data_IF_261609991205
#
_entry.id   IF_261609991205
#
_cell.length_a   1.000
_cell.length_b   1.000
_cell.length_c   1.000
_cell.angle_alpha   90.00
_cell.angle_beta   90.00
_cell.angle_gamma   90.00
#
_symmetry.space_group_name_H-M   'P 1'
#
loop_
_entity.id
_entity.type
_entity.pdbx_description
1 polymer ?
#
# COMPACT_ATOMS: atom_id res chain seq x y z
N UNK A 1 12.71 -1.92 34.71
CA UNK A 1 14.34 -2.10 34.34
C UNK A 1 14.02 -1.23 33.50
N UNK A 2 14.58 0.40 33.66
CA UNK A 2 15.32 1.15 33.30
C UNK A 2 16.35 1.42 31.87
N UNK A 3 16.35 0.98 31.01
CA UNK A 3 17.25 1.48 29.84
C UNK A 3 18.14 2.53 29.15
N UNK A 4 19.09 3.08 29.98
CA UNK A 4 19.61 4.61 29.42
C UNK A 4 20.68 3.91 28.12
N UNK A 5 19.80 4.92 27.21
CA UNK A 5 20.59 4.85 25.62
C UNK A 5 21.40 6.54 25.83
N UNK A 6 22.65 6.39 25.67
CA UNK A 6 23.28 7.80 25.36
C UNK A 6 22.84 8.55 24.12
N UNK A 7 22.17 9.85 24.27
CA UNK A 7 22.03 10.69 24.06
C UNK A 7 19.74 10.97 23.46
N UNK A 8 19.25 9.56 23.98
CA UNK A 8 17.93 9.67 23.79
C UNK A 8 17.53 9.98 25.25
N UNK A 9 17.84 10.27 26.39
CA UNK A 9 17.40 10.10 27.57
C UNK A 9 16.87 8.96 28.40
N UNK A 10 15.73 8.59 29.82
CA UNK A 10 15.31 8.02 30.53
C UNK A 10 14.30 7.20 29.29
N UNK A 11 14.41 6.27 28.83
CA UNK A 11 12.97 5.56 27.87
C UNK A 11 12.66 4.31 28.77
N UNK A 12 11.41 4.77 29.34
CA UNK A 12 10.47 3.44 30.03
C UNK A 12 10.49 2.35 28.90
N UNK A 13 10.32 0.72 29.56
CA UNK A 13 10.50 -0.51 28.17
C UNK A 13 9.16 -0.47 27.27
N UNK A 14 7.92 -0.03 28.31
CA UNK A 14 6.84 0.58 27.04
C UNK A 14 6.95 2.08 25.79
N UNK A 15 7.98 2.82 26.12
CA UNK A 15 8.59 3.94 25.13
C UNK A 15 9.36 3.02 23.93
N UNK A 16 10.18 2.48 24.39
CA UNK A 16 11.03 1.37 23.67
C UNK A 16 9.98 0.74 22.73
N UNK A 17 8.98 -0.08 23.43
CA UNK A 17 7.99 -1.22 22.98
C UNK A 17 7.37 -0.60 21.79
N UNK A 18 6.83 0.58 21.99
CA UNK A 18 5.86 1.51 21.14
C UNK A 18 7.11 2.07 19.83
N UNK A 19 8.05 2.46 20.36
CA UNK A 19 8.92 2.35 18.82
C UNK A 19 9.64 1.38 18.05
N UNK A 20 9.51 0.32 18.57
CA UNK A 20 9.81 -0.67 17.54
C UNK A 20 8.50 -1.34 16.83
N UNK A 21 7.20 -1.38 16.97
CA UNK A 21 6.18 -1.41 16.02
C UNK A 21 6.27 -0.90 14.81
N UNK A 22 6.82 0.22 14.46
CA UNK A 22 6.39 0.49 12.78
C UNK A 22 8.18 0.18 12.19
N UNK A 23 8.76 -0.36 13.69
CA UNK A 23 9.85 -0.66 12.61
C UNK A 23 10.23 -2.08 12.42
N UNK A 24 9.30 -3.08 13.23
CA UNK A 24 9.21 -4.46 12.96
C UNK A 24 8.02 -4.50 11.71
N UNK A 25 7.26 -3.66 11.36
CA UNK A 25 6.20 -3.46 10.50
C UNK A 25 6.87 -3.31 8.52
N UNK A 26 7.87 -2.18 9.07
CA UNK A 26 7.93 -1.80 7.88
C UNK A 26 9.27 -2.58 7.22
N UNK A 27 10.15 -3.64 8.69
CA UNK A 27 10.99 -4.20 8.43
C UNK A 27 10.47 -5.79 7.56
N UNK A 28 8.65 -6.31 7.58
CA UNK A 28 7.97 -7.03 7.08
C UNK A 28 7.50 -6.93 5.96
N UNK A 29 7.23 -5.85 5.78
CA UNK A 29 7.14 -5.44 4.25
C UNK A 29 8.54 -4.94 3.64
N UNK A 30 9.29 -4.49 3.82
CA UNK A 30 10.67 -4.79 2.93
C UNK A 30 11.04 -5.92 2.93
N UNK A 31 11.06 -7.06 3.67
CA UNK A 31 11.09 -8.01 3.40
C UNK A 31 10.16 -9.47 2.38
N UNK A 32 9.11 -8.87 2.85
CA UNK A 32 8.01 -9.40 1.62
C UNK A 32 8.05 -8.57 0.21
N UNK A 33 8.98 -7.14 -0.19
CA UNK A 33 9.08 -6.70 -1.48
C UNK A 33 10.27 -7.12 -1.61
N UNK A 34 11.36 -7.88 -0.70
CA UNK A 34 12.13 -8.47 -1.04
C UNK A 34 12.39 -9.94 -1.72
N UNK A 35 11.69 -10.98 -1.07
CA UNK A 35 11.00 -11.93 -1.52
C UNK A 35 10.73 -11.91 -2.68
N UNK A 36 9.52 -10.96 -3.29
CA UNK A 36 8.80 -11.20 -4.69
C UNK A 36 10.01 -11.21 -5.89
N UNK A 37 11.29 -10.20 -5.43
CA UNK A 37 12.49 -10.01 -6.23
C UNK A 37 13.55 -11.04 -6.27
N UNK A 38 13.68 -12.23 -5.27
CA UNK A 38 14.31 -12.95 -4.98
C UNK A 38 13.95 -14.12 -5.06
N UNK A 39 12.84 -14.83 -4.94
CA UNK A 39 12.20 -16.00 -5.03
C UNK A 39 10.64 -15.98 -5.92
N UNK A 40 10.67 -15.94 -7.21
CA UNK A 40 9.56 -15.50 -8.13
C UNK A 40 8.68 -16.24 -7.98
N UNK A 41 8.90 -18.04 -7.49
CA UNK A 41 7.92 -18.82 -7.31
C UNK A 41 6.73 -18.46 -5.97
N UNK A 42 7.18 -17.48 -5.37
CA UNK A 42 6.57 -17.19 -3.97
C UNK A 42 5.98 -15.54 -4.40
N UNK A 43 6.57 -14.74 -5.23
CA UNK A 43 6.50 -13.61 -5.53
C UNK A 43 4.77 -13.22 -5.54
N UNK A 44 3.87 -14.20 -6.21
CA UNK A 44 2.11 -13.83 -5.94
C UNK A 44 1.87 -13.83 -4.83
N UNK A 45 2.50 -15.35 -3.69
CA UNK A 45 1.34 -15.25 -2.56
C UNK A 45 2.05 -14.09 -1.78
N UNK A 46 3.52 -13.74 -1.37
CA UNK A 46 4.19 -12.54 -0.43
C UNK A 46 3.79 -11.28 -0.98
N UNK A 47 3.70 -10.95 -2.68
CA UNK A 47 2.95 -9.73 -3.02
C UNK A 47 1.55 -9.69 -2.11
N UNK A 48 0.61 -10.36 -2.54
CA UNK A 48 -0.83 -10.20 -1.89
C UNK A 48 -0.71 -9.92 -0.46
N UNK A 49 -0.04 -10.98 0.22
CA UNK A 49 0.12 -11.07 1.95
C UNK A 49 0.85 -9.49 1.98
N UNK A 50 1.38 -8.81 1.43
CA UNK A 50 2.09 -7.43 1.68
C UNK A 50 1.07 -6.86 1.51
N UNK A 51 0.14 -6.75 0.51
CA UNK A 51 -0.62 -5.98 0.07
C UNK A 51 -1.99 -6.04 1.37
N UNK A 52 -2.42 -7.01 1.69
CA UNK A 52 -3.28 -7.51 2.56
C UNK A 52 -2.86 -6.92 3.87
N UNK A 53 -1.91 -7.01 4.54
CA UNK A 53 -1.08 -6.72 5.64
C UNK A 53 -1.10 -5.24 5.58
N UNK A 54 -0.78 -4.31 4.72
CA UNK A 54 -0.36 -3.07 4.34
C UNK A 54 -1.61 -2.45 4.72
N UNK A 55 -2.65 -2.86 3.73
CA UNK A 55 -4.34 -2.38 3.57
C UNK A 55 -4.67 -2.02 4.62
N UNK A 56 -4.88 -3.35 5.58
CA UNK A 56 -5.77 -3.75 6.47
C UNK A 56 -4.74 -2.49 8.05
N UNK A 57 -3.52 -3.20 7.92
CA UNK A 57 -2.84 -2.32 9.18
C UNK A 57 -2.87 -0.61 9.16
N UNK A 58 -2.46 -0.28 7.48
CA UNK A 58 -2.62 1.07 7.62
C UNK A 58 -4.36 1.72 7.17
N UNK A 59 -5.18 1.30 7.23
CA UNK A 59 -6.49 1.53 7.42
C UNK A 59 -6.65 1.47 8.45
N UNK A 60 -6.78 0.44 9.35
CA UNK A 60 -6.77 0.31 10.80
C UNK A 60 -6.30 1.99 11.67
N UNK A 61 -5.03 1.99 11.54
CA UNK A 61 -3.60 2.90 12.32
C UNK A 61 -4.89 4.51 11.19
N UNK A 62 -4.79 4.47 10.06
CA UNK A 62 -5.83 5.78 10.07
C UNK A 62 -7.00 6.16 10.74
N UNK A 63 -7.98 5.22 10.46
CA UNK A 63 -8.85 5.17 10.68
C UNK A 63 -9.00 5.35 12.14
N UNK A 64 -8.28 4.85 13.39
CA UNK A 64 -8.13 5.25 14.58
C UNK A 64 -7.19 7.32 14.96
N UNK A 65 -6.31 6.97 14.17
CA UNK A 65 -5.45 8.59 14.62
C UNK A 65 -7.15 8.99 14.21
N UNK A 66 -7.82 8.79 13.16
CA UNK A 66 -9.01 10.07 12.86
C UNK A 66 -9.92 10.05 14.24
N UNK A 67 -9.84 9.41 15.21
CA UNK A 67 -10.77 9.52 16.26
C UNK A 67 -10.41 10.47 17.40
N UNK A 68 -8.98 10.70 17.31
CA UNK A 68 -8.44 11.52 18.19
C UNK A 68 -8.08 13.33 17.43
N UNK A 69 -8.84 12.89 16.06
CA UNK A 69 -8.71 14.21 15.52
C UNK A 69 -9.89 15.08 15.17
N UNK A 70 -10.01 16.27 15.11
CA UNK A 70 -11.45 17.14 14.34
C UNK A 70 -11.44 17.73 13.93
N UNK A 71 -12.65 17.94 12.74
CA UNK A 71 -13.02 18.65 11.45
C UNK A 71 -12.16 17.87 10.24
N UNK A 72 -11.80 19.27 9.72
CA UNK A 72 -10.93 18.41 8.35
C UNK A 72 -9.57 17.56 8.25
N UNK A 73 -9.55 17.60 9.65
CA UNK A 73 -8.05 16.52 9.85
C UNK A 73 -8.76 15.21 10.47
N UNK A 74 -9.94 15.39 11.06
CA UNK A 74 -10.51 13.91 11.05
C UNK A 74 -10.92 13.59 9.21
N UNK A 75 -11.72 13.91 8.77
CA UNK A 75 -12.23 13.97 7.26
C UNK A 75 -11.15 13.26 6.64
N UNK A 76 -10.11 13.82 6.27
CA UNK A 76 -9.06 13.38 5.66
C UNK A 76 -8.17 11.84 6.60
N UNK A 77 -8.52 11.70 7.69
CA UNK A 77 -7.31 10.29 8.11
C UNK A 77 -8.83 8.79 7.52
N UNK A 78 -10.06 10.04 7.74
CA UNK A 78 -11.74 8.63 7.95
C UNK A 78 -11.09 8.37 6.29
N UNK A 79 -10.74 9.19 5.19
CA UNK A 79 -10.91 9.46 3.53
C UNK A 79 -9.85 8.37 3.27
N UNK A 80 -8.92 8.42 3.79
CA UNK A 80 -7.31 8.17 3.59
C UNK A 80 -7.84 6.11 4.36
N UNK A 81 -8.06 5.96 5.58
CA UNK A 81 -8.25 4.96 6.54
C UNK A 81 -9.24 4.32 5.68
N UNK A 82 -10.63 4.60 5.49
CA UNK A 82 -11.52 3.83 4.43
C UNK A 82 -11.01 3.30 3.18
N UNK A 83 -10.65 4.45 2.72
CA UNK A 83 -9.65 3.83 1.35
C UNK A 83 -8.84 2.40 1.36
N UNK A 84 -7.95 2.58 1.96
CA UNK A 84 -7.22 1.61 2.47
C UNK A 84 -7.80 0.52 2.81
N UNK A 85 -8.76 0.91 3.97
CA UNK A 85 -9.72 -0.80 4.10
C UNK A 85 -10.79 -1.10 3.13
N UNK A 86 -10.94 -0.01 2.24
CA UNK A 86 -11.65 -1.03 1.03
C UNK A 86 -11.01 -1.51 -0.09
N UNK A 87 -9.64 -1.12 -0.15
CA UNK A 87 -8.49 -1.88 -0.85
C UNK A 87 -8.61 -3.02 -0.11
N UNK A 88 -7.95 -3.30 1.09
CA UNK A 88 -7.88 -4.68 1.82
C UNK A 88 -8.79 -5.62 2.02
N UNK A 89 -10.42 -4.99 1.71
CA UNK A 89 -11.28 -6.06 1.35
C UNK A 89 -11.55 -6.71 0.17
N UNK A 90 -11.11 -6.02 -0.73
CA UNK A 90 -10.44 -6.18 -2.18
C UNK A 90 -10.14 -7.24 -2.33
N UNK A 91 -8.68 -7.26 -1.67
CA UNK A 91 -7.54 -8.06 -1.42
C UNK A 91 -8.37 -9.51 -1.29
N UNK A 92 -8.72 -9.30 0.10
CA UNK A 92 -9.59 -10.15 1.13
C UNK A 92 -10.49 -10.87 0.08
N UNK A 93 -11.20 -10.29 -0.53
CA UNK A 93 -12.64 -10.87 -1.78
C UNK A 93 -11.71 -12.04 -2.58
N UNK A 94 -10.93 -11.11 -3.04
CA UNK A 94 -10.11 -12.27 -4.21
C UNK A 94 -9.22 -13.62 -4.00
N UNK A 95 -8.03 -12.95 -2.27
CA UNK A 95 -8.22 -14.52 -1.77
C UNK A 95 -8.95 -15.25 -1.65
N UNK A 96 -10.48 -15.26 -1.35
CA UNK A 96 -11.59 -15.94 -0.60
C UNK A 96 -12.17 -16.92 -1.93
N UNK A 97 -12.42 -15.90 -3.11
CA UNK A 97 -12.75 -16.90 -4.29
C UNK A 97 -11.43 -17.61 -4.84
N UNK A 98 -10.63 -16.82 -4.94
CA UNK A 98 -9.30 -18.10 -5.64
C UNK A 98 -9.28 -19.56 -4.63
N UNK A 99 -9.41 -19.18 -3.18
CA UNK A 99 -9.43 -20.59 -2.45
C UNK A 99 -10.61 -21.55 -2.32
N UNK A 100 -11.76 -20.76 -2.96
CA UNK A 100 -13.05 -21.72 -3.82
C UNK A 100 -12.84 -22.28 -5.02
N UNK A 101 -11.51 -21.98 -5.97
CA UNK A 101 -11.08 -22.25 -7.33
C UNK A 101 -11.83 -21.25 -8.56
N UNK A 102 -12.59 -19.93 -7.57
CA UNK A 102 -13.10 -19.08 -8.54
C UNK A 102 -12.03 -18.18 -8.98
N UNK A 103 -11.93 -18.07 -10.40
CA UNK A 103 -10.72 -17.59 -11.01
C UNK A 103 -11.73 -15.79 -11.65
N UNK A 104 -11.69 -14.90 -10.73
CA UNK A 104 -12.03 -13.78 -11.28
C UNK A 104 -11.95 -13.20 -12.60
N UNK A 105 -12.16 -12.55 -13.54
CA UNK A 105 -11.67 -11.69 -14.44
C UNK A 105 -10.76 -10.82 -13.89
N UNK A 106 -9.94 -10.45 -15.08
CA UNK A 106 -8.95 -9.43 -14.37
C UNK A 106 -9.34 -8.28 -14.28
N UNK A 107 -10.49 -7.53 -15.02
CA UNK A 107 -11.36 -6.43 -14.46
C UNK A 107 -12.88 -6.86 -14.17
N UNK A 108 -12.80 -6.72 -13.08
CA UNK A 108 -14.73 -7.24 -12.72
C UNK A 108 -15.31 -6.58 -11.50
N UNK A 109 -16.31 -6.94 -11.16
CA UNK A 109 -17.07 -6.15 -9.88
C UNK A 109 -16.11 -5.62 -8.63
N UNK A 110 -15.28 -6.19 -8.21
CA UNK A 110 -14.45 -6.25 -7.25
C UNK A 110 -13.30 -4.87 -7.58
N UNK A 111 -12.87 -4.63 -8.60
CA UNK A 111 -12.66 -3.41 -8.67
C UNK A 111 -12.68 -2.56 -8.28
N UNK A 112 -14.39 -1.96 -8.61
CA UNK A 112 -14.85 -1.04 -7.57
C UNK A 112 -14.68 -0.81 -6.23
N UNK A 113 -13.94 -1.73 -5.55
CA UNK A 113 -13.30 -1.99 -3.92
C UNK A 113 -11.96 -1.22 -4.17
N UNK A 114 -11.34 -1.68 -5.16
CA UNK A 114 -9.92 -0.56 -5.39
C UNK A 114 -9.81 0.69 -5.97
N UNK A 115 -11.05 0.36 -7.06
CA UNK A 115 -11.25 1.78 -7.39
C UNK A 115 -11.91 3.25 -6.15
N UNK A 116 -13.15 2.74 -5.74
CA UNK A 116 -13.17 3.26 -4.44
C UNK A 116 -12.18 3.64 -3.32
N UNK A 117 -11.37 2.47 -3.22
CA UNK A 117 -9.99 2.47 -2.03
C UNK A 117 -9.08 4.29 -2.89
N UNK A 118 -8.60 3.82 -3.78
CA UNK A 118 -7.73 4.68 -4.64
C UNK A 118 -8.83 6.27 -4.66
N UNK A 119 -9.84 6.53 -4.79
CA UNK A 119 -10.90 7.56 -4.64
C UNK A 119 -10.63 8.07 -3.44
N UNK A 120 -10.69 7.31 -2.65
CA UNK A 120 -10.63 7.58 -1.20
C UNK A 120 -9.19 8.41 -0.31
N UNK A 121 -7.99 7.61 -0.81
CA UNK A 121 -7.06 7.93 -0.52
C UNK A 121 -6.74 9.07 -0.73
N UNK A 122 -7.45 9.42 -2.78
CA UNK A 122 -6.79 10.31 -3.49
C UNK A 122 -7.78 12.23 -2.96
N UNK A 123 -8.66 11.44 -2.16
CA UNK A 123 -9.74 12.71 -1.80
C UNK A 123 -9.56 12.86 -0.73
N UNK A 124 -8.96 12.17 0.30
CA UNK A 124 -8.11 12.16 1.62
C UNK A 124 -6.99 13.39 1.54
N UNK A 125 -6.02 12.51 0.73
CA UNK A 125 -4.94 13.62 0.22
C UNK A 125 -5.28 15.05 -0.20
N UNK A 126 -6.01 15.00 -0.91
CA UNK A 126 -6.90 16.36 -1.31
C UNK A 126 -7.20 17.61 -0.29
N UNK A 127 -7.60 16.52 0.89
CA UNK A 127 -8.29 17.27 1.73
C UNK A 127 -7.33 17.61 3.02
N UNK A 128 -5.78 17.08 2.60
CA UNK A 128 -5.02 17.28 4.09
C UNK A 128 -5.01 19.41 4.25
N UNK A 129 -5.08 19.71 5.18
CA UNK A 129 -5.15 20.96 5.28
C UNK A 129 -3.60 21.40 4.62
N UNK A 130 -3.62 21.89 3.91
CA UNK A 130 -1.99 22.67 3.17
C UNK A 130 -1.80 23.93 4.15
N UNK A 131 -0.42 23.08 4.38
CA UNK A 131 0.33 24.21 4.85
C UNK A 131 1.52 24.80 4.25
N UNK A 132 0.51 24.96 3.00
CA UNK A 132 0.71 25.39 1.40
C UNK A 132 0.46 27.70 1.81
N UNK A 133 1.99 28.33 2.20
CA UNK A 133 1.76 29.64 2.17
C UNK A 133 0.90 30.09 0.72
N UNK A 134 0.59 28.99 0.07
CA UNK A 134 0.00 29.61 -1.48
C UNK A 134 -0.39 28.60 -2.50
N UNK A 135 -1.36 29.00 -3.83
CA UNK A 135 -1.49 27.69 -4.80
C UNK A 135 -0.29 27.37 -5.50
N UNK A 136 0.68 27.85 -5.61
CA UNK A 136 1.65 27.60 -6.44
C UNK A 136 2.72 26.47 -5.63
N UNK A 137 2.71 26.56 -4.31
CA UNK A 137 3.21 25.31 -3.58
C UNK A 137 2.15 24.08 -3.48
N UNK A 138 1.37 24.34 -3.41
CA UNK A 138 0.33 22.99 -4.21
C UNK A 138 0.39 22.59 -5.32
N UNK A 139 0.54 23.46 -6.70
CA UNK A 139 0.79 22.94 -7.79
C UNK A 139 2.18 22.09 -7.60
N UNK A 140 3.01 22.57 -7.13
CA UNK A 140 4.74 22.02 -7.08
C UNK A 140 4.22 20.54 -6.64
N UNK A 141 3.78 20.64 -5.24
CA UNK A 141 3.83 19.28 -4.38
C UNK A 141 2.65 18.26 -5.11
N UNK A 142 1.96 18.35 -5.92
CA UNK A 142 0.96 17.67 -6.87
C UNK A 142 1.92 17.52 -8.12
N UNK A 143 2.72 18.42 -8.57
CA UNK A 143 3.46 17.62 -9.75
C UNK A 143 4.62 17.19 -9.55
N UNK A 144 5.09 16.99 -8.14
CA UNK A 144 6.35 16.46 -7.90
C UNK A 144 5.51 15.36 -7.34
N UNK A 145 4.43 15.05 -6.58
CA UNK A 145 4.02 13.73 -6.14
C UNK A 145 3.66 12.59 -7.90
N UNK A 146 3.00 13.41 -8.69
CA UNK A 146 2.70 12.98 -9.92
C UNK A 146 4.23 12.30 -10.68
N UNK A 147 5.43 13.06 -10.58
CA UNK A 147 6.79 12.86 -11.20
C UNK A 147 7.33 11.51 -10.58
N UNK A 148 6.87 11.47 -8.98
CA UNK A 148 7.45 10.46 -7.82
C UNK A 148 6.21 9.41 -8.57
N UNK A 149 5.07 9.38 -8.60
CA UNK A 149 4.52 8.22 -9.19
C UNK A 149 4.53 7.80 -10.36
N UNK A 150 4.75 8.62 -11.32
CA UNK A 150 5.29 7.97 -12.82
C UNK A 150 6.76 7.82 -12.67
N UNK A 151 7.51 7.73 -11.78
CA UNK A 151 9.32 7.03 -11.62
C UNK A 151 9.08 6.48 -11.38
N UNK A 152 8.49 5.93 -9.85
CA UNK A 152 7.95 4.65 -9.51
C UNK A 152 7.21 3.66 -10.64
N UNK A 153 6.15 3.94 -10.86
CA UNK A 153 5.39 3.08 -12.03
C UNK A 153 6.26 2.77 -13.21
N UNK A 154 7.09 3.95 -14.06
CA UNK A 154 8.27 3.67 -14.67
C UNK A 154 9.34 2.55 -14.37
N UNK A 155 10.02 2.87 -12.80
CA UNK A 155 10.70 1.99 -12.47
C UNK A 155 10.14 0.45 -12.19
N UNK A 156 8.78 0.32 -11.72
CA UNK A 156 8.02 -0.87 -11.87
C UNK A 156 8.15 -1.59 -13.44
N UNK A 157 7.60 -0.61 -14.20
CA UNK A 157 7.85 -1.33 -15.56
C UNK A 157 8.92 -1.79 -16.02
N UNK A 158 10.30 -1.06 -15.81
CA UNK A 158 11.39 -1.40 -16.44
C UNK A 158 11.79 -3.05 -15.18
N UNK A 159 11.65 -2.76 -14.42
CA UNK A 159 12.32 -3.74 -13.46
C UNK A 159 11.49 -4.89 -13.27
N UNK A 160 9.64 -4.95 -13.65
CA UNK A 160 9.26 -6.11 -13.60
C UNK A 160 8.40 -6.79 -14.79
N UNK A 161 7.66 -5.47 -15.56
CA UNK A 161 7.17 -5.48 -16.28
C UNK A 161 7.48 -5.67 -17.70
N UNK A 162 8.72 -5.04 -18.18
CA UNK A 162 9.63 -5.48 -19.52
C UNK A 162 9.93 -6.56 -19.62
N UNK A 163 10.42 -7.26 -18.53
CA UNK A 163 10.82 -8.89 -18.67
C UNK A 163 8.88 -9.75 -18.99
N UNK A 164 8.53 -9.60 -18.03
CA UNK A 164 7.09 -10.37 -18.31
C UNK A 164 6.82 -10.44 -19.56
N UNK A 165 6.64 -9.07 -19.91
CA UNK A 165 6.14 -9.21 -21.36
C UNK A 165 6.97 -9.62 -22.73
N UNK A 166 8.21 -9.04 -22.74
CA UNK A 166 9.07 -10.24 -23.10
C UNK A 166 8.82 -11.80 -23.25
N UNK A 167 8.74 -12.16 -21.83
CA UNK A 167 8.51 -13.70 -21.64
C UNK A 167 7.42 -13.97 -22.15
N UNK A 168 5.98 -13.14 -22.03
CA UNK A 168 4.76 -13.57 -22.77
C UNK A 168 5.16 -13.77 -24.02
N UNK A 169 5.83 -12.73 -24.65
CA UNK A 169 5.91 -12.27 -26.04
C UNK A 169 6.78 -13.57 -26.94
N UNK A 170 7.22 -14.06 -26.07
CA UNK A 170 8.26 -15.45 -26.66
C UNK A 170 7.38 -16.46 -26.57
N UNK A 171 6.48 -16.62 -26.21
CA UNK A 171 5.41 -17.61 -25.75
C UNK A 171 4.39 -17.83 -26.43
N UNK A 172 4.21 -18.67 -27.43
CA UNK A 172 3.42 -18.54 -28.51
C UNK A 172 1.57 -18.38 -27.62
N UNK A 173 0.73 -17.54 -27.99
CA UNK A 173 -0.51 -17.37 -27.95
C UNK A 173 -1.58 -19.20 -27.43
N UNK A 174 -0.98 -19.71 -28.49
CA UNK A 174 -1.22 -21.12 -28.58
C UNK A 174 -0.99 -22.05 -27.59
N UNK A 175 -0.03 -22.02 -26.85
CA UNK A 175 0.78 -22.40 -25.62
C UNK A 175 -0.18 -22.15 -24.51
N UNK A 176 -0.69 -21.31 -24.40
CA UNK A 176 -1.23 -20.58 -23.15
C UNK A 176 -2.42 -20.59 -22.68
N UNK A 177 -3.12 -21.05 -23.67
CA UNK A 177 -5.04 -21.66 -23.90
C UNK A 177 -4.80 -22.81 -23.65
N UNK A 178 -3.84 -23.63 -23.81
CA UNK A 178 -3.62 -25.67 -23.36
C UNK A 178 -3.65 -26.43 -22.19
N UNK A 179 -3.02 -25.15 -21.89
CA UNK A 179 -2.27 -25.58 -20.14
C UNK A 179 -0.40 -25.57 -20.34
#
# INVERSE_FOLDING_TARGET
>A
MQITVPGFGHLTRDQLMLKRKPIAFVVVLATLAASTVIFPDVADIAGAFGLLIGYVTGGRVALRHAKSKDGRERLVWTLIGSGLTSAGAGVTLLFLLEAFGVHPPAFGPIDILFIGGYLGILAGAASLPNAFAGRRDLARTIIDGIVGAISVSALGWILIVGDLVSYFSNTSSWARWLG
#
